data_IF_287398748351
#
_entry.id   IF_287398748351
#
_cell.length_a   1.000
_cell.length_b   1.000
_cell.length_c   1.000
_cell.angle_alpha   90.00
_cell.angle_beta   90.00
_cell.angle_gamma   90.00
#
_symmetry.space_group_name_H-M   'P 1'
#
loop_
_entity.id
_entity.type
_entity.pdbx_description
1 polymer ?
#
# COMPACT_ATOMS: atom_id res chain seq x y z
N UNK A 1 -32.78 -5.25 4.34
CA UNK A 1 -32.01 -3.39 3.93
C UNK A 1 -30.84 -3.38 4.38
N UNK A 2 -30.43 -3.64 5.39
CA UNK A 2 -28.87 -2.92 5.92
C UNK A 2 -28.05 -3.41 5.49
N UNK A 3 -27.87 -4.56 4.78
CA UNK A 3 -26.25 -4.86 3.85
C UNK A 3 -26.12 -4.21 2.84
N UNK A 4 -27.53 -3.82 1.66
CA UNK A 4 -27.38 -2.66 0.58
C UNK A 4 -26.88 -1.35 0.75
N UNK A 5 -27.38 -1.17 1.83
CA UNK A 5 -27.18 0.34 1.99
C UNK A 5 -25.58 0.33 3.01
N UNK A 6 -25.40 -0.58 3.69
CA UNK A 6 -23.16 -0.64 4.11
C UNK A 6 -22.69 -0.26 2.44
N UNK A 7 -23.22 -1.73 1.90
CA UNK A 7 -22.71 -1.79 0.44
C UNK A 7 -22.22 0.01 0.01
N UNK A 8 -22.96 0.43 -0.13
CA UNK A 8 -23.66 1.74 -0.97
C UNK A 8 -22.47 2.83 -0.54
N UNK A 9 -22.95 2.69 0.91
CA UNK A 9 -21.88 3.65 1.84
C UNK A 9 -20.05 3.70 0.95
N UNK A 10 -20.01 1.90 1.28
CA UNK A 10 -18.55 1.94 0.97
C UNK A 10 -18.16 2.44 -0.25
N UNK A 11 -18.78 2.24 -1.21
CA UNK A 11 -18.72 2.71 -2.71
C UNK A 11 -18.95 3.60 -3.18
N UNK A 12 -19.65 4.49 -2.11
CA UNK A 12 -19.68 6.26 -2.42
C UNK A 12 -18.78 6.55 -1.88
N UNK A 13 -18.10 6.01 -0.14
CA UNK A 13 -16.92 6.51 0.29
C UNK A 13 -15.30 6.64 -0.79
N UNK A 14 -15.19 5.53 -1.50
CA UNK A 14 -14.52 5.38 -2.42
C UNK A 14 -14.23 6.20 -4.15
N UNK A 15 -16.14 6.96 -3.96
CA UNK A 15 -16.32 8.07 -4.68
C UNK A 15 -15.99 9.30 -4.55
N UNK A 16 -16.01 9.43 -3.18
CA UNK A 16 -15.84 11.06 -3.01
C UNK A 16 -13.80 11.07 -2.68
N UNK A 17 -13.11 10.00 -3.37
CA UNK A 17 -11.50 10.05 -3.56
C UNK A 17 -11.36 10.68 -4.92
N UNK A 18 -10.47 11.40 -4.57
CA UNK A 18 -9.57 12.39 -5.97
C UNK A 18 -9.29 11.32 -7.15
N UNK A 19 -8.62 10.42 -6.70
CA UNK A 19 -8.55 9.29 -7.52
C UNK A 19 -9.82 8.90 -8.31
N UNK A 20 -10.73 8.80 -7.82
CA UNK A 20 -12.05 8.55 -8.49
C UNK A 20 -13.00 9.47 -9.17
N UNK A 21 -12.53 10.73 -8.92
CA UNK A 21 -12.64 11.73 -9.51
C UNK A 21 -12.50 11.96 -11.14
N UNK A 22 -10.97 11.93 -10.79
CA UNK A 22 -10.22 12.13 -11.79
C UNK A 22 -10.21 11.24 -12.95
N UNK A 23 -10.20 9.86 -12.52
CA UNK A 23 -10.83 8.69 -13.42
C UNK A 23 -12.05 9.08 -14.43
N UNK A 24 -13.38 9.55 -13.63
CA UNK A 24 -14.27 9.75 -14.40
C UNK A 24 -14.44 10.90 -15.07
N UNK A 25 -13.47 11.84 -14.77
CA UNK A 25 -13.18 13.16 -15.13
C UNK A 25 -12.97 12.91 -16.98
N UNK A 26 -11.39 11.56 -16.98
CA UNK A 26 -10.69 11.36 -18.13
C UNK A 26 -11.83 10.11 -18.78
N UNK A 27 -12.42 9.15 -18.04
CA UNK A 27 -13.00 7.91 -18.88
C UNK A 27 -14.51 7.68 -18.16
N UNK A 28 -14.91 8.48 -19.49
CA UNK A 28 -16.75 9.13 -19.01
C UNK A 28 -16.87 7.25 -19.66
N UNK A 29 -18.38 7.10 -18.95
CA UNK A 29 -18.93 5.78 -19.17
C UNK A 29 -19.55 5.17 -20.31
N UNK A 30 -19.00 6.27 -21.26
CA UNK A 30 -19.20 5.92 -23.11
C UNK A 30 -18.32 5.61 -23.75
N UNK A 31 -16.94 5.86 -23.12
CA UNK A 31 -15.71 5.93 -23.40
C UNK A 31 -14.49 4.63 -22.96
N UNK A 32 -15.76 3.61 -21.98
CA UNK A 32 -15.21 2.52 -21.29
C UNK A 32 -15.28 1.15 -22.52
N UNK A 33 -13.52 1.38 -22.89
CA UNK A 33 -13.40 -0.06 -23.40
C UNK A 33 -13.28 -1.59 -22.70
N UNK A 34 -13.59 -2.56 -22.80
CA UNK A 34 -13.92 -3.64 -21.67
C UNK A 34 -12.37 -4.44 -21.60
N UNK A 35 -11.59 -4.45 -22.58
CA UNK A 35 -10.31 -5.05 -22.69
C UNK A 35 -9.27 -4.32 -21.58
N UNK A 36 -9.81 -2.72 -20.82
CA UNK A 36 -9.29 -1.93 -19.96
C UNK A 36 -9.84 -2.58 -18.40
N UNK A 37 -10.96 -3.16 -18.68
CA UNK A 37 -12.18 -3.12 -17.30
C UNK A 37 -11.77 -3.84 -15.96
N UNK A 38 -10.38 -4.38 -16.09
CA UNK A 38 -9.47 -5.12 -15.23
C UNK A 38 -8.42 -3.82 -14.63
N UNK A 39 -8.06 -3.25 -15.51
CA UNK A 39 -6.70 -2.67 -15.35
C UNK A 39 -7.12 -0.91 -15.12
N UNK A 40 -7.35 0.12 -16.22
CA UNK A 40 -7.60 1.44 -16.22
C UNK A 40 -9.42 2.18 -16.36
N UNK A 41 -10.03 1.18 -16.84
CA UNK A 41 -11.38 1.17 -16.98
C UNK A 41 -12.18 0.40 -16.19
N UNK A 42 -12.00 0.80 -14.69
CA UNK A 42 -12.55 0.11 -13.92
C UNK A 42 -14.27 0.36 -13.82
N UNK A 43 -14.91 -1.16 -13.08
CA UNK A 43 -16.37 -0.72 -13.19
C UNK A 43 -16.93 -0.57 -11.66
N UNK A 44 -16.92 -0.01 -11.31
CA UNK A 44 -18.20 0.20 -9.86
C UNK A 44 -18.73 -1.05 -9.84
N UNK A 45 -18.38 -1.84 -8.22
CA UNK A 45 -19.35 -2.49 -8.09
C UNK A 45 -20.86 -2.91 -8.20
N UNK A 46 -21.89 -3.49 -8.45
CA UNK A 46 -22.97 -3.39 -8.25
C UNK A 46 -23.39 -4.05 -6.66
N UNK A 47 -23.74 -3.20 -6.23
CA UNK A 47 -24.27 -3.18 -4.47
C UNK A 47 -25.18 -4.24 -4.46
N UNK A 48 -25.97 -4.27 -5.01
CA UNK A 48 -27.41 -5.08 -4.99
C UNK A 48 -27.12 -6.72 -5.28
N UNK A 49 -26.13 -6.61 -5.93
CA UNK A 49 -25.84 -8.26 -6.20
C UNK A 49 -25.82 -9.03 -4.99
N UNK A 50 -26.72 -10.34 -5.33
CA UNK A 50 -26.64 -11.47 -4.00
C UNK A 50 -25.24 -11.95 -3.56
N UNK A 51 -24.20 -11.57 -3.36
CA UNK A 51 -22.69 -11.90 -2.83
C UNK A 51 -22.69 -12.18 -1.38
N UNK A 52 -21.85 -13.31 -0.84
CA UNK A 52 -21.35 -13.47 0.35
C UNK A 52 -20.34 -11.91 0.68
N UNK A 53 -20.47 -11.95 1.76
CA UNK A 53 -19.53 -10.96 2.41
C UNK A 53 -18.21 -10.79 1.93
N UNK A 54 -17.69 -11.89 1.98
CA UNK A 54 -15.95 -12.47 1.33
C UNK A 54 -15.71 -11.67 -0.54
N UNK A 55 -16.86 -12.33 -1.04
CA UNK A 55 -17.08 -11.85 -2.13
C UNK A 55 -16.82 -10.77 -2.56
N UNK A 56 -18.19 -10.12 -1.92
CA UNK A 56 -17.94 -8.50 -1.88
C UNK A 56 -17.13 -7.87 -1.36
N UNK A 57 -16.43 -8.27 -0.79
CA UNK A 57 -15.11 -7.25 0.13
C UNK A 57 -14.21 -7.67 -1.05
N UNK A 58 -13.93 -8.68 -1.46
CA UNK A 58 -12.74 -8.81 -2.27
C UNK A 58 -13.09 -8.13 -3.79
N UNK A 59 -14.14 -8.37 -4.55
CA UNK A 59 -14.82 -7.47 -5.43
C UNK A 59 -14.37 -5.96 -5.29
N UNK A 60 -14.99 -5.15 -4.17
CA UNK A 60 -14.53 -3.77 -3.60
C UNK A 60 -13.27 -3.46 -3.52
N UNK A 61 -12.44 -4.22 -2.38
CA UNK A 61 -10.93 -4.16 -2.85
C UNK A 61 -10.25 -3.99 -4.20
N UNK A 62 -10.71 -5.01 -5.03
CA UNK A 62 -10.13 -4.69 -6.24
C UNK A 62 -10.66 -3.45 -7.12
N UNK A 63 -11.34 -3.19 -7.33
CA UNK A 63 -11.99 -2.06 -7.61
C UNK A 63 -11.08 -0.43 -7.02
N UNK A 64 -11.41 -1.21 -5.62
CA UNK A 64 -10.41 0.31 -5.05
C UNK A 64 -8.69 0.22 -5.63
N UNK A 65 -7.80 -0.88 -5.73
CA UNK A 65 -6.84 -0.81 -5.77
C UNK A 65 -6.99 -0.11 -7.26
N UNK A 66 -7.56 -0.58 -8.40
CA UNK A 66 -7.70 0.19 -9.58
C UNK A 66 -8.08 1.52 -9.92
N UNK A 67 -8.93 2.11 -9.05
CA UNK A 67 -9.33 3.49 -8.66
C UNK A 67 -8.26 3.96 -8.19
N UNK A 68 -7.22 3.78 -7.35
CA UNK A 68 -5.85 4.21 -6.54
C UNK A 68 -4.96 4.48 -7.57
N UNK A 69 -4.74 4.00 -8.53
CA UNK A 69 -4.28 3.69 -9.98
C UNK A 69 -3.73 5.25 -10.53
N UNK A 70 -5.35 5.88 -10.14
CA UNK A 70 -5.19 7.34 -10.83
C UNK A 70 -4.80 8.25 -9.99
N UNK A 71 -4.42 8.00 -8.73
CA UNK A 71 -3.64 8.99 -7.97
C UNK A 71 -2.50 9.69 -8.16
N UNK A 72 -1.85 8.64 -9.12
CA UNK A 72 -0.10 8.77 -9.82
C UNK A 72 -0.39 9.48 -11.36
N UNK A 73 -1.68 9.96 -11.77
CA UNK A 73 -1.90 10.43 -12.58
C UNK A 73 -1.69 12.36 -12.36
N UNK A 74 -0.87 13.11 -13.08
CA UNK A 74 -1.21 14.10 -13.14
C UNK A 74 -2.25 14.62 -13.63
N UNK A 75 -2.35 15.81 -13.40
CA UNK A 75 -4.04 17.20 -14.16
C UNK A 75 -3.28 17.12 -15.64
N UNK A 76 -1.98 17.87 -16.03
CA UNK A 76 -1.80 17.57 -17.28
C UNK A 76 -1.69 16.25 -18.13
N UNK A 77 -1.71 15.02 -17.29
CA UNK A 77 -1.82 13.65 -18.29
C UNK A 77 -3.21 13.57 -18.42
N UNK A 78 -4.26 13.85 -17.62
CA UNK A 78 -5.39 13.89 -17.91
C UNK A 78 -6.31 14.51 -19.29
N UNK A 79 -5.60 15.55 -19.61
CA UNK A 79 -5.88 16.10 -20.74
C UNK A 79 -5.11 15.38 -21.95
N UNK A 80 -4.04 14.70 -22.14
CA UNK A 80 -3.79 13.60 -22.96
C UNK A 80 -4.65 12.44 -22.59
N UNK A 81 -4.61 12.00 -21.95
CA UNK A 81 -5.94 10.70 -22.02
C UNK A 81 -6.99 10.79 -22.24
N UNK A 82 -7.67 12.00 -22.06
CA UNK A 82 -9.30 11.90 -22.45
C UNK A 82 -9.20 12.10 -24.35
N UNK A 83 -8.19 12.75 -24.51
CA UNK A 83 -7.77 12.75 -25.80
C UNK A 83 -7.71 11.39 -26.75
N UNK A 84 -6.06 11.05 -25.97
CA UNK A 84 -6.26 9.36 -26.70
C UNK A 84 -7.34 8.91 -27.10
N UNK A 85 -8.35 8.78 -25.58
CA UNK A 85 -9.80 8.02 -25.75
C UNK A 85 -10.89 8.71 -26.89
N UNK A 86 -10.50 9.84 -26.75
CA UNK A 86 -11.94 10.75 -28.17
C UNK A 86 -10.93 10.08 -29.14
N UNK A 87 -9.76 10.37 -29.41
CA UNK A 87 -9.17 9.78 -30.95
C UNK A 87 -9.16 8.12 -31.40
N UNK A 88 -9.68 7.55 -29.98
CA UNK A 88 -9.74 5.84 -30.19
C UNK A 88 -7.96 5.58 -30.09
N UNK A 89 -7.08 5.91 -29.16
CA UNK A 89 -6.05 5.62 -29.28
C UNK A 89 -5.26 4.81 -27.80
N UNK A 90 -5.92 3.68 -28.32
CA UNK A 90 -5.90 2.74 -27.15
C UNK A 90 -4.32 2.76 -26.70
N UNK A 91 -3.57 2.36 -27.42
CA UNK A 91 -2.22 2.16 -27.25
C UNK A 91 -1.51 3.34 -26.50
N UNK A 92 -1.65 4.12 -26.69
CA UNK A 92 -1.60 6.34 -26.74
C UNK A 92 -1.51 5.86 -24.79
N UNK A 93 -3.01 5.82 -24.80
CA UNK A 93 -3.69 5.85 -23.60
C UNK A 93 -2.78 5.12 -22.22
N UNK A 94 -2.58 3.88 -22.89
CA UNK A 94 -2.16 2.59 -22.14
C UNK A 94 -0.77 3.02 -21.38
N UNK A 95 0.08 3.15 -22.62
CA UNK A 95 1.49 4.14 -22.74
C UNK A 95 1.79 4.78 -21.50
N UNK A 96 0.80 6.18 -22.10
CA UNK A 96 0.61 7.08 -20.73
C UNK A 96 0.62 6.58 -18.99
N UNK A 97 -0.55 6.09 -19.37
CA UNK A 97 -0.79 5.56 -18.02
C UNK A 97 -0.06 4.58 -17.00
N UNK A 98 0.50 4.11 -17.86
CA UNK A 98 1.71 2.62 -17.44
C UNK A 98 3.05 3.52 -17.24
N UNK A 99 3.05 4.39 -17.57
CA UNK A 99 4.44 5.05 -17.64
C UNK A 99 4.37 6.12 -16.45
N UNK A 100 3.26 6.49 -16.24
CA UNK A 100 2.71 7.07 -14.53
C UNK A 100 2.89 6.40 -13.58
N UNK A 101 3.08 5.01 -14.00
CA UNK A 101 2.88 3.90 -12.83
C UNK A 101 4.62 3.48 -12.17
N UNK A 102 5.45 4.02 -13.27
CA UNK A 102 6.69 3.30 -12.76
C UNK A 102 7.64 4.51 -11.54
N UNK A 103 7.08 3.78 -10.45
CA UNK A 103 7.69 4.30 -9.50
C UNK A 103 9.91 4.28 -9.76
N UNK A 104 9.93 5.52 -9.89
CA UNK A 104 11.66 5.64 -9.30
C UNK A 104 11.52 4.96 -7.53
N UNK A 105 11.25 3.94 -7.24
CA UNK A 105 11.54 3.47 -5.50
C UNK A 105 12.68 3.25 -5.57
N UNK A 106 12.82 5.04 -4.94
CA UNK A 106 14.85 5.36 -5.03
C UNK A 106 15.20 5.26 -4.08
N UNK A 107 14.80 3.81 -3.16
CA UNK A 107 15.61 3.02 -2.36
C UNK A 107 14.65 1.97 -1.71
N UNK A 108 14.52 0.59 -1.88
CA UNK A 108 13.72 0.07 -1.10
C UNK A 108 14.65 -0.83 0.26
N UNK A 109 14.51 -0.06 1.49
CA UNK A 109 15.13 -0.07 2.41
C UNK A 109 15.32 -1.70 2.47
N UNK A 110 14.15 -2.65 2.23
CA UNK A 110 14.14 -3.55 2.62
C UNK A 110 14.43 -4.95 1.75
N UNK A 111 14.53 -4.45 0.86
CA UNK A 111 15.27 -5.37 -0.72
C UNK A 111 16.18 -4.66 -0.42
N UNK A 112 16.90 -3.60 0.15
CA UNK A 112 18.36 -3.23 0.00
C UNK A 112 19.25 -4.08 1.21
N UNK A 113 18.31 -3.79 2.20
CA UNK A 113 19.39 -5.01 3.47
C UNK A 113 19.04 -6.30 3.22
N UNK A 114 18.10 -6.69 2.26
CA UNK A 114 18.14 -8.17 2.13
C UNK A 114 18.87 -8.69 1.09
N UNK A 115 19.14 -7.56 -0.05
CA UNK A 115 20.21 -7.98 -1.09
C UNK A 115 21.40 -7.73 -0.53
N UNK A 116 21.81 -7.03 0.48
CA UNK A 116 23.29 -6.58 0.38
C UNK A 116 23.93 -8.03 1.87
N UNK A 117 22.59 -8.99 2.34
CA UNK A 117 23.44 -9.90 2.90
C UNK A 117 23.31 -11.08 2.67
N UNK A 118 23.89 -11.90 2.62
CA UNK A 118 24.05 -13.78 2.51
C UNK A 118 23.09 -13.81 3.77
N UNK A 119 21.97 -14.75 3.69
CA UNK A 119 21.03 -15.15 4.55
C UNK A 119 21.68 -15.47 5.92
N UNK A 120 22.77 -16.23 5.85
CA UNK A 120 23.71 -16.73 7.07
C UNK A 120 23.86 -15.78 8.09
N UNK A 121 23.42 -14.58 8.01
CA UNK A 121 23.44 -13.55 9.34
C UNK A 121 22.77 -13.06 10.27
N UNK A 122 21.28 -13.59 9.75
CA UNK A 122 20.57 -12.87 10.84
C UNK A 122 19.19 -14.30 11.09
N UNK A 123 19.85 -14.43 12.19
CA UNK A 123 18.87 -14.96 12.96
C UNK A 123 17.84 -14.14 13.76
N UNK A 124 16.74 -14.42 13.52
CA UNK A 124 15.08 -13.25 13.88
C UNK A 124 15.41 -13.12 15.09
N UNK A 125 15.29 -11.71 15.73
CA UNK A 125 14.91 -11.72 16.90
C UNK A 125 13.78 -11.30 17.41
N UNK A 126 13.38 -11.92 19.06
CA UNK A 126 12.40 -11.15 19.23
C UNK A 126 12.96 -10.25 20.58
N UNK A 127 12.18 -9.27 20.10
CA UNK A 127 12.54 -8.67 21.51
C UNK A 127 11.43 -8.93 22.32
N UNK A 128 12.04 -8.68 24.09
CA UNK A 128 11.08 -9.14 25.42
C UNK A 128 11.46 -7.88 26.20
N UNK A 129 10.04 -6.85 26.02
CA UNK A 129 10.08 -5.85 26.96
C UNK A 129 10.07 -5.85 28.33
N UNK A 130 10.95 -5.46 28.97
CA UNK A 130 10.79 -5.51 30.81
C UNK A 130 9.72 -5.57 31.25
N UNK A 131 8.61 -4.80 30.65
CA UNK A 131 7.22 -5.32 31.47
C UNK A 131 6.53 -6.46 31.06
N UNK A 132 7.39 -7.52 30.22
CA UNK A 132 6.51 -8.93 30.02
C UNK A 132 6.78 -9.70 30.73
N UNK A 133 6.00 -10.09 32.08
CA UNK A 133 6.10 -11.67 32.40
C UNK A 133 6.62 -13.33 32.22
N UNK A 134 5.74 -12.87 31.14
CA UNK A 134 5.70 -14.35 30.14
C UNK A 134 7.22 -14.83 29.71
N UNK A 135 7.35 -15.88 28.99
CA UNK A 135 8.36 -16.37 28.63
C UNK A 135 7.89 -16.52 26.72
N UNK A 136 8.19 -16.72 26.06
CA UNK A 136 8.84 -15.81 24.06
C UNK A 136 9.47 -17.11 23.63
N UNK A 137 8.86 -18.69 23.65
CA UNK A 137 10.07 -19.10 22.83
C UNK A 137 8.93 -19.47 21.42
N UNK A 138 10.13 -19.07 20.38
CA UNK A 138 9.61 -19.44 19.17
C UNK A 138 10.72 -20.32 18.16
N UNK A 139 9.88 -21.25 17.78
CA UNK A 139 11.32 -21.85 17.07
C UNK A 139 11.76 -20.84 15.80
N UNK A 140 12.99 -21.05 15.69
CA UNK A 140 13.80 -20.32 14.88
C UNK A 140 14.23 -19.24 15.00
N UNK A 141 13.75 -18.01 16.24
CA UNK A 141 13.70 -17.05 16.87
C UNK A 141 14.67 -17.03 18.01
N UNK A 142 15.85 -16.01 18.06
CA UNK A 142 16.26 -15.59 19.63
C UNK A 142 15.44 -14.86 20.37
N UNK A 143 15.11 -15.28 21.60
CA UNK A 143 14.86 -14.22 22.11
C UNK A 143 15.36 -12.95 22.92
N UNK A 144 15.63 -11.91 23.17
CA UNK A 144 16.61 -10.89 23.50
C UNK A 144 15.58 -9.97 24.86
N UNK A 145 16.44 -10.07 25.97
CA UNK A 145 15.98 -8.99 26.60
C UNK A 145 16.36 -7.62 26.20
N UNK A 146 15.41 -6.93 27.19
CA UNK A 146 16.21 -5.70 26.85
C UNK A 146 17.26 -4.74 27.17
N UNK A 147 17.71 -5.19 28.27
CA UNK A 147 18.82 -4.82 28.28
C UNK A 147 19.87 -5.23 27.04
N UNK A 148 19.55 -6.43 27.02
CA UNK A 148 20.86 -7.29 25.45
C UNK A 148 19.85 -5.88 24.85
N UNK A 149 19.26 -5.87 24.41
CA UNK A 149 18.59 -5.21 22.80
C UNK A 149 19.46 -3.90 22.88
N UNK A 150 19.25 -3.44 24.38
CA UNK A 150 19.91 -2.07 23.85
C UNK A 150 21.38 -1.82 23.61
N UNK A 151 21.92 -2.63 24.20
CA UNK A 151 23.70 -2.51 24.22
C UNK A 151 24.16 -3.00 23.14
N UNK A 152 23.45 -3.54 22.35
CA UNK A 152 23.81 -4.66 20.93
C UNK A 152 23.11 -3.70 19.74
N UNK A 153 21.97 -2.53 20.34
CA UNK A 153 22.08 -2.07 19.37
C UNK A 153 22.70 -0.10 19.42
N UNK A 154 22.91 0.29 20.80
CA UNK A 154 23.77 1.39 21.19
C UNK A 154 24.79 0.84 20.56
N UNK A 155 25.85 -0.26 20.51
CA UNK A 155 26.97 -0.49 19.45
C UNK A 155 26.99 -0.37 18.37
N UNK A 156 25.74 -1.13 17.69
CA UNK A 156 25.65 -1.09 15.92
C UNK A 156 25.19 0.27 15.62
N UNK A 157 24.92 1.40 16.62
CA UNK A 157 24.27 2.35 15.91
C UNK A 157 25.30 3.54 16.56
N UNK A 158 26.60 3.23 17.31
CA UNK A 158 27.73 4.36 17.18
C UNK A 158 28.10 5.14 16.56
N UNK A 159 27.98 4.82 15.16
CA UNK A 159 28.45 5.34 13.88
C UNK A 159 27.27 6.49 13.46
N UNK A 160 26.23 6.67 13.65
CA UNK A 160 25.13 6.94 13.00
C UNK A 160 24.79 8.15 13.65
N UNK A 161 23.89 9.20 13.13
CA UNK A 161 23.14 10.33 13.53
C UNK A 161 22.62 10.21 14.95
N UNK A 162 22.80 11.11 16.18
CA UNK A 162 22.52 10.71 17.67
C UNK A 162 21.12 11.43 17.54
N UNK A 163 20.80 12.44 17.14
CA UNK A 163 19.29 12.39 16.96
C UNK A 163 18.67 11.20 16.29
N UNK A 164 18.71 10.30 15.20
CA UNK A 164 18.04 9.32 15.05
C UNK A 164 18.39 7.88 15.84
N UNK A 165 19.56 7.67 16.65
CA UNK A 165 20.19 7.14 17.84
C UNK A 165 18.73 7.16 18.95
N UNK A 166 18.88 8.58 18.94
CA UNK A 166 17.86 8.83 20.41
C UNK A 166 16.52 8.41 20.22
N UNK A 167 16.44 8.69 19.00
CA UNK A 167 14.92 8.64 18.60
C UNK A 167 14.80 6.91 18.57
N UNK A 168 15.23 6.25 17.72
CA UNK A 168 15.52 5.11 17.49
C UNK A 168 15.64 3.99 19.13
N UNK A 169 16.06 4.15 19.67
CA UNK A 169 16.10 3.61 21.86
C UNK A 169 14.83 4.29 21.99
N UNK A 170 14.42 5.66 22.00
CA UNK A 170 13.26 5.80 22.62
C UNK A 170 11.96 4.84 22.03
N UNK A 171 11.93 4.56 20.84
CA UNK A 171 10.61 4.24 20.28
C UNK A 171 10.39 2.62 21.13
N UNK A 172 11.85 1.84 21.57
CA UNK A 172 11.41 0.43 22.24
C UNK A 172 11.48 0.98 24.04
N UNK A 173 11.90 1.95 24.31
CA UNK A 173 12.08 1.83 25.83
C UNK A 173 11.26 3.25 26.66
N UNK A 174 10.37 4.02 26.07
CA UNK A 174 9.75 4.75 26.47
C UNK A 174 8.29 3.94 26.66
N UNK A 175 7.99 3.62 27.86
CA UNK A 175 6.93 3.16 28.26
C UNK A 175 5.60 4.31 28.60
N UNK A 176 5.48 4.68 26.96
CA UNK A 176 4.14 5.45 27.34
C UNK A 176 2.96 4.05 26.56
N UNK A 177 2.28 3.91 27.07
CA UNK A 177 0.88 3.16 27.44
C UNK A 177 0.43 3.58 28.49
#
# INVERSE_FOLDING_TARGET
MEKNSSRLKAVNLTKLQDSYKRYVRVVPRQLRVKELSDSWHSRTPDYRLNLTHSKWNKRLSNWRKLVHRWDRISDAQCDLLSDCLKRGDLEGFVSICESSNKESVDFDVCDHLLGQHTADLYYPIIYKPFWFKGDINSNGFQTVDETTFLNKSEQSLNGLDKPFCDNFISTYTNSRL
#
